data_IF_337280100074
#
_entry.id   IF_337280100074
#
_cell.length_a   1.000
_cell.length_b   1.000
_cell.length_c   1.000
_cell.angle_alpha   90.00
_cell.angle_beta   90.00
_cell.angle_gamma   90.00
#
_symmetry.space_group_name_H-M   'P 1'
#
loop_
_entity.id
_entity.type
_entity.pdbx_description
1 polymer ?
#
# COMPACT_ATOMS: atom_id res chain seq x y z
N UNK A 1 -0.29 20.30 -12.19
CA UNK A 1 -1.02 20.57 -10.56
C UNK A 1 -1.90 19.17 -10.31
N UNK A 2 -2.85 19.01 -11.46
CA UNK A 2 -3.93 17.87 -11.04
C UNK A 2 -3.14 16.52 -11.08
N UNK A 3 -2.19 16.07 -12.25
CA UNK A 3 -1.31 14.98 -12.49
C UNK A 3 -0.29 14.99 -11.04
N UNK A 4 0.18 15.97 -10.69
CA UNK A 4 1.65 15.78 -9.53
C UNK A 4 0.46 15.05 -8.49
N UNK A 5 -1.03 15.79 -8.22
CA UNK A 5 -1.85 15.17 -7.19
C UNK A 5 -1.80 13.79 -7.23
N UNK A 6 -2.64 13.41 -8.45
CA UNK A 6 -2.93 12.14 -8.49
C UNK A 6 -1.88 11.54 -8.64
N UNK A 7 -0.35 11.70 -8.80
CA UNK A 7 0.35 10.72 -8.55
C UNK A 7 1.00 10.83 -7.26
N UNK A 8 0.66 11.64 -6.21
CA UNK A 8 0.94 11.38 -4.95
C UNK A 8 -0.24 10.81 -4.26
N UNK A 9 -1.24 10.65 -4.13
CA UNK A 9 -2.34 10.09 -4.19
C UNK A 9 -2.29 8.47 -4.20
N UNK A 10 -1.98 8.09 -5.33
CA UNK A 10 -1.29 6.73 -5.78
C UNK A 10 0.02 6.25 -4.78
N UNK A 11 1.14 7.12 -5.19
CA UNK A 11 2.02 7.06 -4.35
C UNK A 11 1.48 6.61 -2.61
N UNK A 12 0.49 7.68 -1.80
CA UNK A 12 0.65 7.11 -0.69
C UNK A 12 -0.38 6.12 -0.37
N UNK A 13 -1.22 5.53 -1.55
CA UNK A 13 -2.32 4.63 -1.62
C UNK A 13 -1.24 3.77 -1.86
N UNK A 14 -0.19 3.30 -2.21
CA UNK A 14 0.35 1.82 -2.42
C UNK A 14 1.87 2.27 -1.42
N UNK A 15 2.40 2.60 -0.93
CA UNK A 15 3.37 2.89 0.03
C UNK A 15 3.10 2.22 1.41
N UNK A 16 3.79 1.00 1.81
CA UNK A 16 3.58 0.42 3.11
C UNK A 16 3.44 1.19 4.52
N UNK A 17 2.62 1.00 4.77
CA UNK A 17 2.44 1.57 6.29
C UNK A 17 2.94 0.51 7.50
N UNK A 18 3.36 0.87 8.88
CA UNK A 18 3.18 0.10 9.98
C UNK A 18 2.78 0.51 10.94
N UNK A 19 2.03 -0.35 11.91
CA UNK A 19 1.55 0.30 13.07
C UNK A 19 1.53 -1.10 14.07
N UNK A 20 1.55 -0.73 15.51
CA UNK A 20 1.77 -1.70 16.47
C UNK A 20 0.06 -2.22 16.78
N UNK A 21 0.11 -3.04 17.22
CA UNK A 21 -1.70 -3.45 17.34
C UNK A 21 -1.51 -4.80 18.11
N UNK A 22 -2.64 -4.55 18.61
CA UNK A 22 -2.87 -5.78 19.54
C UNK A 22 -4.16 -6.36 18.77
N UNK A 23 -3.44 -8.05 18.61
CA UNK A 23 -4.67 -8.27 17.47
C UNK A 23 -5.87 -9.16 18.49
N UNK A 24 -7.62 -8.68 18.40
CA UNK A 24 -8.30 -8.96 18.79
C UNK A 24 -9.22 -9.97 18.03
N UNK A 25 -9.02 -9.95 16.86
CA UNK A 25 -10.16 -11.35 15.71
C UNK A 25 -9.72 -11.29 14.73
N UNK A 26 -10.07 -12.69 14.23
CA UNK A 26 -10.18 -12.33 12.94
C UNK A 26 -11.18 -12.90 12.47
N UNK A 27 -11.89 -12.92 11.14
CA UNK A 27 -13.09 -13.59 10.29
C UNK A 27 -13.02 -13.52 9.13
N UNK A 28 -13.83 -14.75 8.54
CA UNK A 28 -13.72 -15.20 7.28
C UNK A 28 -14.81 -14.38 6.77
N UNK A 29 -14.96 -12.88 5.56
CA UNK A 29 -16.38 -13.49 5.04
C UNK A 29 -16.01 -13.72 3.87
N UNK A 30 -17.74 -14.54 3.11
CA UNK A 30 -18.02 -14.47 1.85
C UNK A 30 -18.90 -13.65 1.60
N UNK A 31 -17.85 -12.46 0.01
CA UNK A 31 -18.06 -11.97 -1.09
C UNK A 31 -18.70 -12.14 -1.92
N UNK A 32 -20.03 -11.57 -2.31
CA UNK A 32 -20.14 -12.01 -3.29
C UNK A 32 -20.31 -10.41 -4.32
N UNK A 33 -19.39 -10.70 -5.60
CA UNK A 33 -19.35 -9.64 -6.29
C UNK A 33 -20.19 -9.59 -7.98
N UNK A 34 -20.98 -9.35 -8.08
CA UNK A 34 -22.06 -9.32 -9.61
C UNK A 34 -20.95 -8.55 -10.51
N UNK A 35 -19.98 -9.42 -11.49
CA UNK A 35 -19.13 -9.22 -12.73
C UNK A 35 -20.21 -8.32 -13.58
N UNK A 36 -19.88 -6.61 -13.84
CA UNK A 36 -20.73 -5.80 -14.57
C UNK A 36 -20.72 -6.28 -15.46
N UNK A 37 -19.51 -6.73 -16.26
CA UNK A 37 -19.41 -7.54 -18.30
C UNK A 37 -20.16 -8.62 -18.11
N UNK A 38 -20.34 -10.06 -17.01
CA UNK A 38 -20.59 -10.62 -17.19
C UNK A 38 -21.79 -11.21 -16.78
N UNK A 39 -22.20 -10.50 -15.82
CA UNK A 39 -23.34 -11.18 -14.86
C UNK A 39 -23.12 -12.16 -14.21
N UNK A 40 -21.96 -12.42 -14.20
CA UNK A 40 -21.62 -13.86 -13.01
C UNK A 40 -21.87 -13.56 -11.34
N UNK A 41 -21.95 -14.63 -10.68
CA UNK A 41 -21.68 -13.98 -9.47
C UNK A 41 -20.64 -14.77 -8.88
N UNK A 42 -19.80 -14.46 -8.88
CA UNK A 42 -18.21 -14.48 -8.15
C UNK A 42 -18.25 -14.11 -6.70
N UNK A 43 -18.31 -15.34 -5.72
CA UNK A 43 -18.51 -15.67 -4.62
C UNK A 43 -16.82 -15.62 -3.97
N UNK A 44 -16.53 -14.91 -3.06
CA UNK A 44 -15.01 -15.28 -2.36
C UNK A 44 -14.70 -15.18 -1.33
N UNK A 45 -14.06 -16.02 -0.96
CA UNK A 45 -14.16 -15.71 0.79
C UNK A 45 -13.01 -14.74 1.01
N UNK A 46 -13.17 -13.32 1.76
CA UNK A 46 -12.40 -12.44 2.45
C UNK A 46 -11.90 -12.53 3.60
N UNK A 47 -10.45 -12.61 4.01
CA UNK A 47 -10.15 -12.55 5.09
C UNK A 47 -10.05 -11.23 5.73
N UNK A 48 -10.55 -11.18 7.37
CA UNK A 48 -9.97 -9.88 8.05
C UNK A 48 -9.55 -10.27 9.18
N UNK A 49 -8.93 -8.98 9.48
CA UNK A 49 -8.06 -8.93 10.72
C UNK A 49 -8.66 -7.87 11.35
N UNK A 50 -9.23 -7.79 13.15
CA UNK A 50 -9.23 -7.32 13.85
C UNK A 50 -8.38 -6.82 14.80
N UNK A 51 -8.15 -5.47 14.88
CA UNK A 51 -6.68 -5.24 16.30
C UNK A 51 -6.94 -3.33 16.46
N UNK A 52 -6.65 -3.57 17.69
CA UNK A 52 -6.52 -2.14 18.33
C UNK A 52 -5.04 -1.45 18.60
N UNK A 53 -5.19 -0.52 18.04
CA UNK A 53 -3.66 0.48 17.51
C UNK A 53 -3.20 0.63 18.92
N UNK A 54 -2.37 0.52 19.52
CA UNK A 54 -1.43 0.37 20.72
C UNK A 54 -1.49 1.61 21.15
N UNK A 55 -1.24 2.50 20.20
CA UNK A 55 -1.14 4.52 20.65
C UNK A 55 -2.90 5.00 20.87
N UNK A 56 -2.66 5.11 19.93
CA UNK A 56 -4.49 5.44 19.78
C UNK A 56 -5.97 4.91 20.65
N UNK A 57 -5.65 3.82 20.77
CA UNK A 57 -6.40 2.47 21.01
C UNK A 57 -7.75 2.43 20.31
N UNK A 58 -7.38 2.92 19.50
CA UNK A 58 -8.66 2.87 17.79
C UNK A 58 -9.06 1.55 17.35
N UNK A 59 -9.80 0.96 16.98
CA UNK A 59 -10.55 -0.18 16.82
C UNK A 59 -9.78 -0.30 14.68
N UNK A 60 -9.41 -0.98 14.38
CA UNK A 60 -8.56 -0.77 13.19
C UNK A 60 -9.44 -2.84 12.35
N UNK A 61 -9.46 -2.51 11.06
CA UNK A 61 -10.10 -3.44 10.45
C UNK A 61 -9.12 -3.45 9.62
N UNK A 62 -8.66 -4.60 8.69
CA UNK A 62 -7.66 -4.98 7.82
C UNK A 62 -8.36 -5.95 6.97
N UNK A 63 -8.07 -6.01 5.65
CA UNK A 63 -7.84 -7.34 4.89
C UNK A 63 -6.75 -8.33 4.82
N UNK A 64 -7.02 -9.52 4.10
CA UNK A 64 -5.51 -10.11 4.43
C UNK A 64 -5.57 -10.83 2.54
N UNK A 65 -5.53 -10.14 1.93
CA UNK A 65 -5.92 -11.02 0.66
C UNK A 65 -4.44 -10.99 0.04
N UNK A 66 -4.22 -12.18 -0.80
CA UNK A 66 -3.32 -12.36 -1.62
C UNK A 66 -3.10 -11.12 -2.75
N UNK A 67 -1.87 -10.44 -3.12
CA UNK A 67 -1.66 -9.88 -4.82
C UNK A 67 -0.49 -10.23 -5.04
N UNK A 68 -0.07 -9.80 -6.45
CA UNK A 68 0.85 -9.50 -7.27
C UNK A 68 1.64 -8.31 -6.93
N UNK A 69 1.39 -7.53 -6.24
CA UNK A 69 1.81 -6.01 -6.26
C UNK A 69 2.85 -6.19 -5.64
N UNK A 70 3.00 -6.54 -4.46
CA UNK A 70 3.91 -7.32 -3.33
C UNK A 70 4.53 -8.11 -2.84
N UNK A 71 4.36 -9.36 -4.40
CA UNK A 71 4.40 -10.41 -4.32
C UNK A 71 3.97 -11.12 -2.81
N UNK A 72 3.19 -10.69 -2.59
CA UNK A 72 2.27 -11.75 -1.42
C UNK A 72 1.47 -12.86 -1.92
N UNK A 73 1.83 -13.89 -1.46
CA UNK A 73 0.86 -15.14 -1.25
C UNK A 73 1.29 -16.07 0.00
N UNK A 74 0.93 -15.02 1.32
CA UNK A 74 1.08 -15.87 2.64
C UNK A 74 0.18 -15.48 3.21
N UNK A 75 -1.15 -14.79 3.03
CA UNK A 75 -2.43 -14.78 3.43
C UNK A 75 -2.79 -15.86 4.44
N UNK A 76 -2.73 -17.29 4.28
CA UNK A 76 -3.07 -18.24 4.92
C UNK A 76 -2.22 -18.32 6.20
N UNK A 77 -0.50 -18.02 5.97
CA UNK A 77 0.00 -17.86 7.35
C UNK A 77 -0.17 -16.92 8.16
N UNK A 78 -0.34 -15.51 6.94
CA UNK A 78 -0.59 -14.60 8.36
C UNK A 78 -2.05 -14.55 9.04
N UNK A 79 -2.96 -14.97 8.39
CA UNK A 79 -3.97 -15.50 9.49
C UNK A 79 -4.06 -16.61 10.15
N UNK A 80 -3.50 -17.53 10.13
CA UNK A 80 -3.08 -18.18 11.23
C UNK A 80 -2.36 -17.37 12.48
N UNK A 81 -1.00 -16.69 11.98
CA UNK A 81 -0.59 -15.71 13.28
C UNK A 81 -1.05 -14.96 14.02
N UNK A 82 -1.96 -14.24 13.21
CA UNK A 82 -3.40 -13.27 13.19
C UNK A 82 -4.20 -14.01 14.58
N UNK A 83 -4.70 -15.38 14.27
CA UNK A 83 -5.90 -16.24 15.13
C UNK A 83 -5.09 -16.82 16.51
N UNK A 84 -3.57 -16.70 16.26
CA UNK A 84 -3.06 -17.06 17.18
C UNK A 84 -2.75 -15.96 18.41
N UNK A 85 -2.49 -14.61 17.84
CA UNK A 85 -2.19 -13.52 18.45
C UNK A 85 -3.59 -13.52 19.09
N UNK A 86 -4.85 -13.19 18.46
CA UNK A 86 -5.75 -13.19 19.18
C UNK A 86 -6.35 -14.22 20.07
N UNK A 87 -5.62 -15.31 20.81
CA UNK A 87 -6.19 -16.29 21.39
C UNK A 87 -5.17 -16.11 22.96
N UNK A 88 -3.93 -15.41 22.54
CA UNK A 88 -3.15 -15.27 23.47
C UNK A 88 -3.67 -14.80 24.70
N UNK A 89 -3.45 -15.01 26.29
CA UNK A 89 -4.05 -14.34 27.59
C UNK A 89 -3.08 -13.38 27.50
N UNK A 90 -2.26 -13.16 26.85
CA UNK A 90 -1.38 -11.82 26.92
C UNK A 90 -1.22 -11.06 25.82
N UNK A 91 -1.52 -9.62 26.06
CA UNK A 91 -1.61 -8.51 24.73
C UNK A 91 -0.29 -8.29 24.36
N UNK A 92 0.03 -9.41 23.40
CA UNK A 92 1.04 -9.09 22.44
C UNK A 92 1.32 -8.34 21.97
N UNK A 93 1.79 -7.45 21.70
CA UNK A 93 2.32 -6.42 20.81
C UNK A 93 3.05 -6.96 19.00
N UNK A 94 1.93 -6.70 18.23
CA UNK A 94 2.00 -7.49 17.05
C UNK A 94 2.59 -5.79 16.03
N UNK A 95 3.53 -5.91 15.02
CA UNK A 95 3.84 -4.77 13.71
C UNK A 95 3.02 -5.32 12.67
N UNK A 96 1.98 -4.32 12.39
CA UNK A 96 1.26 -4.94 11.21
C UNK A 96 1.56 -4.16 10.01
N UNK A 97 2.11 -4.24 9.26
CA UNK A 97 2.31 -4.03 7.63
C UNK A 97 1.07 -4.11 6.84
N UNK A 98 1.13 -2.91 6.25
CA UNK A 98 -0.22 -2.96 5.43
C UNK A 98 -0.35 -1.24 4.26
N UNK A 99 -0.72 -2.04 3.28
CA UNK A 99 -0.78 -0.63 2.37
C UNK A 99 -2.52 -0.38 1.93
N UNK A 100 -2.43 0.66 1.13
CA UNK A 100 -4.17 1.15 0.85
C UNK A 100 -4.97 2.04 2.11
N UNK A 101 -5.94 2.29 2.09
CA UNK A 101 -7.12 2.89 2.79
C UNK A 101 -8.34 2.86 3.37
N UNK A 102 -8.57 3.08 4.41
CA UNK A 102 -10.20 3.11 4.57
C UNK A 102 -10.71 3.74 4.25
N UNK A 103 -11.53 3.70 2.82
CA UNK A 103 -12.26 4.75 2.64
C UNK A 103 -13.95 3.80 2.75
N UNK A 104 -14.59 4.44 3.96
CA UNK A 104 -16.06 3.84 3.98
C UNK A 104 -17.44 3.51 3.14
N UNK A 105 -17.17 4.87 2.34
CA UNK A 105 -18.16 4.90 1.07
C UNK A 105 -17.76 3.92 0.16
N UNK A 106 -16.56 3.47 0.09
CA UNK A 106 -16.13 2.02 -1.36
C UNK A 106 -16.37 1.16 -0.69
N UNK A 107 -16.63 0.96 0.95
CA UNK A 107 -16.06 -0.39 1.62
C UNK A 107 -14.84 -1.12 1.60
N UNK A 108 -13.60 -0.18 1.48
CA UNK A 108 -12.22 -0.20 1.33
C UNK A 108 -11.99 -0.61 2.75
N UNK A 109 -10.46 -1.22 2.77
CA UNK A 109 -10.14 -2.24 3.69
C UNK A 109 -8.30 -2.16 3.14
N UNK A 110 -7.67 -1.43 4.11
CA UNK A 110 -6.37 -1.40 3.85
C UNK A 110 -5.90 -3.27 4.06
N UNK A 111 -4.95 -3.72 2.87
CA UNK A 111 -4.96 -4.94 2.85
C UNK A 111 -3.31 -4.80 3.52
N UNK A 112 -3.32 -6.10 4.41
CA UNK A 112 -2.00 -6.70 5.47
C UNK A 112 -0.89 -7.14 4.09
N UNK A 113 0.29 -6.91 4.69
CA UNK A 113 1.57 -7.19 4.12
C UNK A 113 2.29 -8.14 4.85
N UNK A 114 2.17 -8.05 6.06
CA UNK A 114 3.20 -9.09 7.02
C UNK A 114 2.31 -8.34 8.70
N UNK A 115 2.43 -9.35 9.38
CA UNK A 115 2.00 -9.39 10.70
C UNK A 115 3.32 -10.12 11.59
N UNK A 116 4.06 -9.71 12.51
CA UNK A 116 5.18 -10.13 13.19
C UNK A 116 4.77 -9.38 14.70
N UNK A 117 4.85 -10.48 15.59
CA UNK A 117 5.09 -10.56 17.20
C UNK A 117 6.35 -9.36 17.40
N UNK A 118 6.21 -8.34 17.62
CA UNK A 118 7.34 -7.66 18.43
C UNK A 118 7.48 -6.79 19.73
N UNK A 119 8.31 -6.70 20.48
CA UNK A 119 8.91 -6.04 21.79
C UNK A 119 7.90 -4.25 21.47
N UNK A 120 7.08 -4.18 22.43
CA UNK A 120 6.55 -3.17 22.75
C UNK A 120 7.29 -1.78 22.80
N UNK A 121 8.62 -1.95 23.17
CA UNK A 121 9.57 -0.76 22.65
C UNK A 121 9.88 -0.57 20.90
N UNK A 122 9.60 -1.36 20.26
CA UNK A 122 10.70 -1.86 18.82
C UNK A 122 10.27 -0.34 17.93
N UNK A 123 10.96 -0.44 17.42
CA UNK A 123 11.21 1.06 16.76
C UNK A 123 11.06 0.56 14.90
N UNK A 124 10.26 0.84 14.19
CA UNK A 124 10.04 0.25 12.84
C UNK A 124 10.68 0.86 11.77
N UNK A 125 11.63 0.57 10.96
CA UNK A 125 12.03 1.72 9.86
C UNK A 125 11.61 1.20 8.89
N UNK A 126 10.90 1.79 7.68
CA UNK A 126 10.39 2.07 6.45
C UNK A 126 11.64 1.73 5.14
N UNK A 127 12.50 1.01 5.42
CA UNK A 127 12.71 0.58 4.42
C UNK A 127 13.01 0.25 3.03
N UNK A 128 11.72 -0.24 2.69
CA UNK A 128 11.23 -0.19 1.44
C UNK A 128 10.59 1.17 1.27
N UNK A 129 10.02 1.67 1.63
CA UNK A 129 9.60 3.81 1.52
C UNK A 129 10.42 4.10 0.80
N UNK A 130 12.07 4.20 1.90
CA UNK A 130 13.33 4.71 2.06
C UNK A 130 13.79 4.57 0.59
N UNK A 131 14.10 3.02 0.22
CA UNK A 131 14.67 2.37 -0.74
C UNK A 131 13.40 2.91 -2.38
N UNK A 132 12.32 3.18 -2.77
CA UNK A 132 11.18 3.38 -3.25
C UNK A 132 11.44 4.91 -3.84
N UNK A 133 11.36 6.01 -2.59
CA UNK A 133 11.93 7.25 -2.73
C UNK A 133 13.25 7.82 -2.96
N UNK A 134 14.05 6.90 -3.10
CA UNK A 134 15.59 7.39 -3.43
C UNK A 134 15.80 7.10 -5.11
N UNK A 135 14.73 6.03 -5.54
CA UNK A 135 14.56 5.61 -6.82
C UNK A 135 13.78 6.60 -7.87
N UNK A 136 12.58 7.01 -6.53
CA UNK A 136 11.66 8.15 -7.81
C UNK A 136 12.62 9.20 -7.41
N UNK A 137 13.59 9.54 -7.03
CA UNK A 137 14.05 10.54 -6.77
C UNK A 137 15.30 10.88 -8.16
N UNK A 138 15.86 9.38 -8.32
CA UNK A 138 16.98 9.34 -9.31
C UNK A 138 15.92 9.31 -10.78
N UNK A 139 14.95 9.01 -10.73
CA UNK A 139 14.29 8.80 -11.92
C UNK A 139 13.16 9.79 -12.38
N UNK A 140 13.30 11.45 -11.43
CA UNK A 140 12.78 12.48 -11.93
C UNK A 140 14.21 13.34 -11.91
N UNK A 141 15.23 13.62 -11.50
CA UNK A 141 16.16 14.12 -11.88
C UNK A 141 16.82 13.49 -13.40
N UNK A 142 16.78 12.58 -13.41
CA UNK A 142 17.07 11.65 -15.22
C UNK A 142 16.06 12.42 -15.88
N UNK A 143 14.77 12.26 -15.66
CA UNK A 143 13.62 12.57 -16.82
C UNK A 143 13.71 14.03 -16.96
N UNK A 144 14.41 14.62 -15.57
CA UNK A 144 14.30 16.70 -15.73
C UNK A 144 15.57 17.24 -16.48
N UNK A 145 16.73 16.20 -16.69
CA UNK A 145 17.92 15.96 -17.19
C UNK A 145 17.29 16.20 -18.92
N UNK A 146 17.11 14.99 -19.39
CA UNK A 146 16.37 14.52 -20.47
C UNK A 146 15.47 15.85 -21.42
N UNK A 147 14.54 16.15 -20.22
CA UNK A 147 13.76 16.94 -20.91
C UNK A 147 14.57 18.12 -21.37
N UNK A 148 15.47 18.81 -20.61
CA UNK A 148 16.11 19.77 -20.95
C UNK A 148 17.50 19.66 -22.13
N UNK A 149 17.52 18.81 -22.25
CA UNK A 149 18.73 18.52 -23.00
C UNK A 149 17.53 18.08 -24.84
N UNK A 150 16.06 17.77 -24.77
CA UNK A 150 15.54 17.90 -26.03
C UNK A 150 14.49 19.23 -26.01
N UNK A 151 14.68 20.13 -24.88
CA UNK A 151 13.87 21.63 -25.60
C UNK A 151 15.42 22.03 -25.57
N UNK A 152 17.11 21.69 -25.43
CA UNK A 152 18.12 22.66 -25.47
C UNK A 152 18.12 22.45 -27.31
N UNK A 153 18.61 21.34 -27.50
CA UNK A 153 18.20 20.67 -28.98
C UNK A 153 17.36 21.12 -30.21
N UNK A 154 15.84 21.68 -29.72
CA UNK A 154 15.00 21.46 -30.24
C UNK A 154 15.19 23.45 -30.51
N UNK A 155 15.45 24.12 -29.58
CA UNK A 155 15.86 25.49 -29.42
C UNK A 155 16.85 25.54 -30.54
N UNK A 156 18.09 25.08 -30.49
CA UNK A 156 19.14 25.32 -31.27
C UNK A 156 19.06 25.27 -33.05
N UNK A 157 18.14 23.93 -32.81
CA UNK A 157 17.57 24.02 -34.05
C UNK A 157 16.47 24.87 -35.07
N UNK A 158 15.21 25.55 -34.24
CA UNK A 158 14.73 26.77 -34.54
C UNK A 158 15.99 27.84 -35.10
N UNK A 159 16.75 28.09 -34.00
CA UNK A 159 17.93 29.44 -34.51
C UNK A 159 18.55 29.31 -35.37
N UNK A 160 18.70 27.94 -35.92
CA UNK A 160 19.61 28.05 -37.43
C UNK A 160 18.92 27.86 -38.30
N UNK A 161 17.34 27.89 -38.58
CA UNK A 161 16.60 27.86 -39.85
C UNK A 161 16.91 30.24 -40.26
N UNK A 162 17.75 29.94 -41.40
CA UNK A 162 17.56 30.47 -42.29
C UNK A 162 16.35 31.30 -42.72
N UNK A 163 16.48 32.71 -42.44
CA UNK A 163 14.92 33.56 -42.92
C UNK A 163 14.88 33.42 -44.36
N UNK A 164 13.69 32.34 -44.76
CA UNK A 164 13.55 32.25 -46.16
C UNK A 164 12.75 33.74 -46.79
N UNK A 165 13.89 34.64 -46.84
CA UNK A 165 13.03 35.59 -47.90
C UNK A 165 12.73 35.34 -49.29
#
# INVERSE_FOLDING_TARGET
MLVALLFAGTLYYFMPRATKVLVTGTEVKRMDTKDAATGDHRSRDVRFIYATEQKSKEALVFRNEDNGWYFKFDSGDIAAEASKLAKNEVDETALLRYYGLRIAILDSYPNVLSLKEVESDYVYVPWVNMVILIVLLILFIWAGVKIRHVFSAAKAKLSKRPDAS
#
